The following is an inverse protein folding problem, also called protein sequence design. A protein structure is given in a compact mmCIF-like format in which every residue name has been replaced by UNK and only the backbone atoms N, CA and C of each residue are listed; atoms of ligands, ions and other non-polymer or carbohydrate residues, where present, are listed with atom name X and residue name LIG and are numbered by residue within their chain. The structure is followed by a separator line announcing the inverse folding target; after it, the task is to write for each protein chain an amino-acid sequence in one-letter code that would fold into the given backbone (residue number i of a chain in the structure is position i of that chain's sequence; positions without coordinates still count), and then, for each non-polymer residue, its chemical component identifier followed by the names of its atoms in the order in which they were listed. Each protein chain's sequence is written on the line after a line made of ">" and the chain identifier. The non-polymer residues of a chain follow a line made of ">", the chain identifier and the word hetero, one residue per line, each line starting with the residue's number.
data_IF_981154137502
#
_entry.id   IF_981154137502
#
_cell.length_a   1.000
_cell.length_b   1.000
_cell.length_c   1.000
_cell.angle_alpha   90.00
_cell.angle_beta   90.00
_cell.angle_gamma   90.00
#
_symmetry.space_group_name_H-M   'P 1'
#
loop_
_entity.id
_entity.type
_entity.pdbx_description
1 polymer ?
#
# COMPACT_ATOMS: atom_id res chain seq x y z
N UNK A 1 32.57 -17.73 2.11
CA UNK A 1 30.74 -17.19 2.09
C UNK A 1 30.18 -16.47 3.41
N UNK A 2 29.44 -15.95 2.99
CA UNK A 2 28.58 -15.22 4.51
C UNK A 2 27.25 -15.59 3.92
N UNK A 3 26.91 -15.92 4.71
CA UNK A 3 24.90 -16.50 4.78
C UNK A 3 24.17 -14.98 4.88
N UNK A 4 24.13 -14.99 3.99
CA UNK A 4 22.98 -13.66 3.79
C UNK A 4 21.39 -14.02 3.42
N UNK A 5 20.97 -15.10 3.69
CA UNK A 5 19.55 -15.29 3.36
C UNK A 5 19.05 -14.17 4.84
N UNK A 6 17.56 -14.07 3.71
CA UNK A 6 17.04 -12.73 4.41
C UNK A 6 15.51 -13.58 4.94
N UNK A 7 15.74 -14.21 5.83
CA UNK A 7 14.83 -15.07 6.69
C UNK A 7 13.07 -13.91 7.06
N UNK A 8 12.10 -14.23 7.00
CA UNK A 8 10.74 -13.60 7.57
C UNK A 8 10.75 -13.25 8.88
N UNK A 9 10.63 -11.92 9.21
CA UNK A 9 10.58 -11.57 10.94
C UNK A 9 9.25 -12.02 11.07
N UNK A 10 9.01 -12.55 12.21
CA UNK A 10 8.16 -12.71 13.60
C UNK A 10 7.27 -11.86 13.60
N UNK A 11 5.88 -12.21 13.38
CA UNK A 11 4.94 -11.69 13.80
C UNK A 11 4.84 -10.79 15.31
N UNK A 12 4.28 -9.80 15.65
CA UNK A 12 4.62 -8.96 16.80
C UNK A 12 3.59 -9.55 17.72
N UNK A 13 3.89 -9.71 18.82
CA UNK A 13 2.75 -10.78 19.73
C UNK A 13 1.73 -9.48 20.04
N UNK A 14 1.61 -8.33 19.78
CA UNK A 14 0.54 -7.45 20.11
C UNK A 14 0.98 -5.80 19.10
N UNK A 15 0.24 -5.37 18.76
CA UNK A 15 0.61 -3.38 18.25
C UNK A 15 1.11 -2.76 18.90
N UNK A 16 2.66 -2.04 17.86
CA UNK A 16 3.56 -1.57 18.68
C UNK A 16 3.18 0.13 18.35
N UNK A 17 3.00 0.96 19.14
CA UNK A 17 3.15 2.31 19.05
C UNK A 17 4.33 2.62 19.62
N UNK A 18 4.72 3.45 18.23
CA UNK A 18 6.71 3.99 18.05
C UNK A 18 5.74 5.89 18.04
N UNK A 19 6.69 6.21 19.03
CA UNK A 19 6.40 7.69 18.89
C UNK A 19 8.15 8.29 18.57
N UNK A 20 8.32 9.32 17.49
CA UNK A 20 9.03 10.27 16.78
C UNK A 20 9.28 11.77 16.82
N UNK A 21 10.27 11.92 17.36
CA UNK A 21 10.25 13.42 17.06
C UNK A 21 11.43 13.77 16.01
N UNK A 22 10.50 14.36 14.80
CA UNK A 22 11.34 15.25 13.95
C UNK A 22 11.39 16.86 14.25
N UNK A 23 12.30 17.09 13.74
CA UNK A 23 12.92 18.80 14.00
C UNK A 23 11.58 19.37 12.82
N UNK A 24 11.45 20.91 13.58
CA UNK A 24 11.08 22.28 12.43
C UNK A 24 11.15 23.24 13.03
N UNK A 25 10.99 24.58 12.39
CA UNK A 25 11.60 25.30 12.28
C UNK A 25 10.78 26.29 13.56
N UNK A 26 11.45 27.26 14.03
CA UNK A 26 10.99 27.87 15.77
C UNK A 26 9.60 28.71 15.39
N UNK A 27 9.09 28.95 14.18
CA UNK A 27 8.17 29.31 13.43
C UNK A 27 7.08 28.72 13.67
N UNK A 28 6.80 27.30 13.30
CA UNK A 28 5.97 26.28 12.82
C UNK A 28 5.30 26.25 14.25
N UNK A 29 4.20 26.36 14.06
CA UNK A 29 3.28 25.57 15.52
C UNK A 29 3.36 24.44 15.33
N UNK A 30 3.46 23.84 16.80
CA UNK A 30 3.38 22.58 17.03
C UNK A 30 1.93 21.53 17.40
N UNK A 31 1.14 22.49 17.09
CA UNK A 31 -0.21 21.73 16.63
C UNK A 31 -0.47 21.90 15.26
N UNK A 32 -1.28 20.66 15.04
CA UNK A 32 -1.66 20.03 13.69
C UNK A 32 -0.37 20.18 13.25
N UNK A 33 0.96 19.70 13.56
CA UNK A 33 2.30 18.86 12.87
C UNK A 33 2.22 17.90 13.31
N UNK A 34 1.71 16.95 13.29
CA UNK A 34 2.14 15.62 13.62
C UNK A 34 2.03 14.77 12.81
N UNK A 35 2.39 13.59 12.17
CA UNK A 35 2.06 12.73 11.05
C UNK A 35 1.53 11.60 11.90
N UNK A 36 0.64 11.25 11.46
CA UNK A 36 -0.11 9.76 12.21
C UNK A 36 0.57 8.80 10.87
N UNK A 37 0.97 7.57 11.54
CA UNK A 37 0.60 6.31 10.67
C UNK A 37 0.00 4.81 11.39
N UNK A 38 -0.84 4.12 10.20
CA UNK A 38 -0.86 2.65 10.95
C UNK A 38 -0.42 1.83 9.65
N UNK A 39 0.59 0.99 10.02
CA UNK A 39 0.89 0.39 9.37
C UNK A 39 0.96 -1.48 9.24
N UNK A 40 0.82 -2.15 8.59
CA UNK A 40 0.43 -3.53 8.24
C UNK A 40 1.22 -4.14 7.76
N UNK A 41 1.41 -5.35 7.84
CA UNK A 41 2.63 -6.27 6.84
C UNK A 41 1.83 -7.05 6.40
N UNK A 42 1.99 -6.93 5.12
CA UNK A 42 1.26 -7.62 3.88
C UNK A 42 1.95 -8.87 3.34
N UNK A 43 1.62 -10.41 3.98
CA UNK A 43 2.10 -11.50 3.19
C UNK A 43 3.36 -11.27 2.82
N UNK A 44 3.82 -11.82 1.76
CA UNK A 44 4.93 -12.08 1.04
C UNK A 44 5.42 -11.16 -0.13
N UNK A 45 6.32 -10.58 -0.22
CA UNK A 45 6.52 -10.42 -1.90
C UNK A 45 6.36 -11.38 -2.54
N UNK A 46 6.67 -12.58 -2.56
CA UNK A 46 6.73 -13.93 -3.91
C UNK A 46 5.25 -14.11 -3.69
N UNK A 47 4.12 -13.56 -3.35
CA UNK A 47 2.76 -13.72 -4.08
C UNK A 47 2.38 -12.87 -5.17
N UNK A 48 2.61 -13.07 -6.06
CA UNK A 48 2.67 -12.41 -7.29
C UNK A 48 1.55 -12.14 -7.39
N UNK A 49 0.44 -12.35 -6.76
CA UNK A 49 -0.95 -11.91 -7.06
C UNK A 49 -1.43 -10.94 -6.21
N UNK A 50 -1.23 -11.14 -5.01
CA UNK A 50 -1.26 -9.91 -3.65
C UNK A 50 -0.50 -8.78 -4.09
N UNK A 51 0.53 -9.04 -4.55
CA UNK A 51 1.71 -7.73 -5.42
C UNK A 51 1.22 -6.84 -5.77
N UNK A 52 0.13 -7.36 -7.05
CA UNK A 52 -0.43 -6.70 -7.84
C UNK A 52 -1.88 -6.26 -6.92
N UNK A 53 -2.67 -6.73 -6.29
CA UNK A 53 -4.01 -6.43 -5.72
C UNK A 53 -3.41 -5.47 -5.03
N UNK A 54 -2.83 -5.49 -4.32
CA UNK A 54 -2.65 -4.03 -2.83
C UNK A 54 -2.53 -3.04 -3.84
N UNK A 55 -1.52 -3.48 -5.01
CA UNK A 55 -1.63 -1.56 -5.83
C UNK A 55 -3.21 -1.50 -5.84
N UNK A 56 -4.27 -2.28 -6.24
CA UNK A 56 -5.23 -2.06 -7.03
C UNK A 56 -6.04 -1.52 -6.05
N UNK A 57 -6.35 -2.26 -4.33
CA UNK A 57 -7.12 -1.86 -3.44
C UNK A 57 -6.25 -0.36 -2.81
N UNK A 58 -5.00 -0.23 -3.01
CA UNK A 58 -4.57 0.78 -2.22
C UNK A 58 -5.10 1.88 -3.56
N UNK A 59 -5.48 1.83 -4.30
CA UNK A 59 -5.70 2.86 -5.64
C UNK A 59 -7.31 3.43 -5.05
N UNK A 60 -7.89 2.06 -5.08
CA UNK A 60 -9.40 2.43 -4.75
C UNK A 60 -9.67 3.15 -2.63
N UNK A 61 -8.83 2.51 -1.88
CA UNK A 61 -9.52 3.36 -0.80
C UNK A 61 -8.65 4.92 -0.54
N UNK A 62 -7.22 5.50 -1.32
CA UNK A 62 -6.41 6.12 -1.02
C UNK A 62 -6.33 7.27 -2.34
N UNK A 63 -5.84 6.20 -3.68
CA UNK A 63 -5.10 7.18 -4.36
C UNK A 63 -6.41 7.57 -5.53
N UNK A 64 -7.39 7.14 -5.55
CA UNK A 64 -8.76 7.34 -6.45
C UNK A 64 -9.11 8.99 -5.94
N UNK A 65 -9.73 9.66 -6.85
CA UNK A 65 -10.63 10.94 -6.45
C UNK A 65 -12.22 10.26 -6.01
N UNK A 66 -11.99 10.43 -5.13
CA UNK A 66 -13.12 10.05 -4.36
C UNK A 66 -13.30 8.99 -3.36
N UNK A 67 -11.91 8.21 -3.21
CA UNK A 67 -11.51 7.33 -2.37
C UNK A 67 -11.86 7.44 -0.97
N UNK A 68 -12.30 6.30 -0.38
CA UNK A 68 -13.38 6.10 0.82
C UNK A 68 -12.94 6.86 2.07
N UNK A 69 -11.44 6.04 2.14
CA UNK A 69 -10.62 6.06 3.30
C UNK A 69 -10.21 7.36 3.15
N UNK A 70 -9.62 7.72 1.99
CA UNK A 70 -9.66 9.60 2.29
C UNK A 70 -10.54 10.50 2.23
N UNK A 71 -11.82 9.92 1.85
CA UNK A 71 -12.65 11.13 2.01
C UNK A 71 -13.38 10.72 3.88
N UNK A 72 -12.90 9.70 4.33
CA UNK A 72 -13.38 8.98 5.87
C UNK A 72 -12.19 10.15 6.56
N UNK A 73 -10.93 9.99 6.19
CA UNK A 73 -10.26 10.91 7.03
C UNK A 73 -10.24 11.94 6.93
N UNK A 74 -10.48 12.49 6.03
CA UNK A 74 -10.44 14.18 5.99
C UNK A 74 -11.50 14.94 6.21
N UNK A 75 -12.97 13.79 6.22
CA UNK A 75 -13.77 14.66 6.94
C UNK A 75 -14.22 14.35 8.25
N UNK A 76 -13.05 13.37 8.91
CA UNK A 76 -13.13 13.36 10.67
C UNK A 76 -12.45 14.63 11.27
N UNK A 77 -11.72 15.52 9.99
CA UNK A 77 -11.09 16.64 10.54
C UNK A 77 -9.57 16.53 11.34
N UNK A 78 -9.21 15.33 11.58
CA UNK A 78 -8.09 14.98 12.73
C UNK A 78 -6.92 15.60 11.55
N UNK A 79 -7.19 15.16 10.27
CA UNK A 79 -5.77 15.76 9.32
C UNK A 79 -6.01 16.53 8.27
N UNK A 80 -4.86 16.83 7.88
CA UNK A 80 -5.02 17.80 6.50
C UNK A 80 -5.12 17.12 5.49
N UNK A 81 -4.44 15.99 5.48
CA UNK A 81 -4.16 15.25 4.02
C UNK A 81 -3.64 13.49 4.46
N UNK A 82 -4.08 13.17 3.45
CA UNK A 82 -4.03 11.48 3.49
C UNK A 82 -3.16 11.04 2.31
N UNK A 83 -1.72 9.95 2.62
CA UNK A 83 -1.56 9.47 1.83
C UNK A 83 -0.73 7.99 2.14
N UNK A 84 -0.53 6.99 1.15
CA UNK A 84 -0.30 5.76 1.20
C UNK A 84 0.86 5.91 0.78
N UNK A 85 1.98 4.27 1.52
CA UNK A 85 2.75 3.85 1.06
C UNK A 85 2.63 2.14 1.10
N UNK A 86 2.43 1.61 -0.18
CA UNK A 86 2.77 0.01 -0.40
C UNK A 86 4.05 -0.40 -0.79
N UNK A 87 4.72 -0.29 0.04
CA UNK A 87 6.22 -0.85 0.20
C UNK A 87 6.02 -2.57 -0.21
N UNK A 88 6.70 -2.75 -1.84
CA UNK A 88 6.60 -3.88 -2.29
C UNK A 88 7.32 -4.39 -2.53
N UNK A 89 8.92 -3.83 -2.26
CA UNK A 89 10.55 -4.47 -3.31
C UNK A 89 10.86 -5.24 -1.99
N UNK A 90 10.28 -5.21 -1.05
CA UNK A 90 11.12 -6.28 0.03
C UNK A 90 10.57 -7.68 1.12
N UNK A 91 10.94 -8.53 1.53
CA UNK A 91 10.54 -9.96 1.86
C UNK A 91 8.87 -9.94 2.22
N UNK A 92 8.99 -9.30 3.00
CA UNK A 92 7.38 -9.22 3.60
C UNK A 92 6.77 -7.63 3.38
N UNK A 93 6.25 -7.03 2.36
CA UNK A 93 5.45 -6.02 1.94
C UNK A 93 4.82 -5.73 3.07
N UNK A 94 5.04 -4.12 3.34
CA UNK A 94 3.76 -3.49 4.25
C UNK A 94 2.73 -2.71 3.40
N UNK A 95 1.88 -2.11 4.52
CA UNK A 95 1.16 -0.81 3.92
C UNK A 95 0.99 -0.31 5.15
N UNK A 96 1.22 1.17 4.66
CA UNK A 96 1.34 2.68 5.81
C UNK A 96 0.39 3.45 5.44
N UNK A 97 -0.77 3.34 5.86
CA UNK A 97 -1.80 4.72 5.42
C UNK A 97 -1.18 5.82 6.92
N UNK A 98 -0.89 7.45 6.34
CA UNK A 98 -0.72 8.10 6.75
C UNK A 98 -1.23 9.34 6.78
N UNK A 99 -1.54 9.73 7.82
CA UNK A 99 -2.04 11.54 8.26
C UNK A 99 -1.39 12.40 8.48
N UNK A 100 -1.20 13.36 7.85
CA UNK A 100 -0.41 14.45 8.26
C UNK A 100 -1.21 15.60 8.47
N UNK A 101 -0.51 16.93 9.38
CA UNK A 101 -1.47 17.83 10.17
C UNK A 101 -2.29 17.22 11.38
N UNK A 102 -1.60 16.61 11.87
CA UNK A 102 -3.10 15.80 13.15
C UNK A 102 -2.11 16.52 14.44
N UNK A 103 -2.84 16.10 15.39
CA UNK A 103 -1.93 15.56 16.48
C UNK A 103 -1.75 14.56 17.48
N UNK A 104 -0.64 14.67 18.23
CA UNK A 104 -0.72 13.10 18.76
C UNK A 104 -1.51 12.29 19.24
N UNK A 105 -2.51 13.50 20.43
CA UNK A 105 -4.03 12.80 20.78
C UNK A 105 -4.49 11.98 19.97
N UNK A 106 -4.44 12.29 19.18
CA UNK A 106 -5.67 11.83 17.81
C UNK A 106 -5.74 10.21 17.01
N UNK A 107 -4.09 9.77 17.57
CA UNK A 107 -4.06 8.56 17.03
C UNK A 107 -4.79 7.47 17.31
N UNK A 108 -6.00 7.53 18.52
CA UNK A 108 -6.69 6.16 18.70
C UNK A 108 -8.01 6.90 17.70
N UNK A 109 -8.73 7.69 17.68
CA UNK A 109 -9.36 8.50 17.18
C UNK A 109 -9.48 7.93 15.32
N UNK A 110 -7.87 8.27 14.84
CA UNK A 110 -7.55 7.90 13.62
C UNK A 110 -7.36 6.44 13.23
N UNK A 111 -6.70 5.71 14.08
CA UNK A 111 -6.50 4.67 14.11
C UNK A 111 -8.31 3.33 13.85
N UNK A 112 -9.05 4.45 14.64
CA UNK A 112 -10.54 3.88 14.82
C UNK A 112 -11.35 4.17 13.67
N UNK A 113 -11.17 6.01 12.93
CA UNK A 113 -11.58 5.88 11.68
C UNK A 113 -11.34 4.88 10.54
N UNK A 114 -10.06 4.38 10.25
CA UNK A 114 -9.42 3.60 9.55
C UNK A 114 -9.94 2.37 9.96
N UNK A 115 -10.06 1.63 10.79
CA UNK A 115 -10.36 0.30 10.77
C UNK A 115 -12.48 0.09 10.29
N UNK A 116 -12.73 1.35 11.02
CA UNK A 116 -14.05 1.41 10.79
C UNK A 116 -14.31 1.52 9.01
N UNK A 117 -13.98 2.32 8.58
CA UNK A 117 -13.98 2.31 7.01
C UNK A 117 -14.01 1.03 6.71
N UNK A 118 -12.56 0.48 6.98
CA UNK A 118 -12.22 -0.59 6.22
C UNK A 118 -13.33 -1.81 6.70
N UNK A 119 -13.85 -1.89 7.68
CA UNK A 119 -15.12 -2.71 8.09
C UNK A 119 -16.65 -2.46 7.03
N UNK A 120 -16.67 -1.73 7.18
CA UNK A 120 -17.76 -0.91 6.06
C UNK A 120 -17.35 -1.20 4.59
N UNK A 121 -15.84 -1.31 4.33
CA UNK A 121 -15.63 -1.78 3.00
C UNK A 121 -15.71 -3.14 2.71
N UNK A 122 -15.42 -3.53 3.86
CA UNK A 122 -15.50 -5.39 3.89
C UNK A 122 -16.68 -6.05 4.01
N UNK A 123 -17.83 -4.84 4.40
CA UNK A 123 -19.52 -5.31 4.54
C UNK A 123 -20.08 -5.17 3.21
N UNK A 124 -19.88 -3.81 2.38
CA UNK A 124 -20.30 -3.15 1.68
C UNK A 124 -20.09 -3.68 -0.13
N UNK A 125 -18.78 -4.06 -0.28
CA UNK A 125 -17.59 -4.15 -1.02
C UNK A 125 -17.56 -2.79 -1.86
N UNK A 126 -16.33 -3.21 -2.29
CA UNK A 126 -15.32 -2.09 -2.77
C UNK A 126 -16.08 -1.80 -4.25
N UNK A 127 -16.28 -0.59 -4.79
CA UNK A 127 -16.99 -0.16 -6.25
C UNK A 127 -16.11 -1.10 -7.14
N UNK A 128 -17.20 -1.87 -7.92
CA UNK A 128 -16.86 -2.56 -9.25
C UNK A 128 -16.22 -1.63 -10.22
N UNK A 129 -16.79 -0.44 -10.52
CA UNK A 129 -16.12 0.08 -11.73
C UNK A 129 -14.93 0.81 -11.45
N UNK A 130 -14.81 1.31 -10.08
CA UNK A 130 -13.62 1.62 -9.82
C UNK A 130 -12.32 0.49 -9.64
N UNK A 131 -12.65 -0.18 -8.90
CA UNK A 131 -11.69 -2.13 -9.53
C UNK A 131 -11.69 -1.85 -10.65
N UNK A 132 -12.24 -2.08 -11.74
CA UNK A 132 -11.76 -2.17 -13.15
C UNK A 132 -10.85 -0.84 -13.56
N UNK A 133 -11.55 0.49 -13.09
CA UNK A 133 -11.01 1.27 -13.55
C UNK A 133 -9.16 1.65 -12.74
N UNK A 134 -8.94 0.67 -11.64
CA UNK A 134 -7.81 0.86 -10.78
C UNK A 134 -7.26 -0.56 -12.12
N UNK A 135 -7.44 -1.42 -12.33
CA UNK A 135 -6.60 -2.35 -13.22
C UNK A 135 -6.37 -2.17 -14.40
N UNK A 136 -7.18 -1.45 -15.05
CA UNK A 136 -6.50 -1.09 -16.59
C UNK A 136 -5.91 0.09 -16.14
N UNK A 137 -5.86 0.90 -15.16
CA UNK A 137 -4.41 2.14 -15.09
C UNK A 137 -3.42 1.07 -14.83
N UNK A 138 -3.28 0.36 -13.77
CA UNK A 138 -1.91 -0.77 -14.04
C UNK A 138 -1.60 -1.40 -14.83
N UNK A 139 -2.69 -2.45 -15.52
CA UNK A 139 -1.96 -2.84 -16.62
C UNK A 139 -1.72 -1.65 -17.73
N UNK A 140 -2.31 -0.73 -18.18
CA UNK A 140 -1.77 0.37 -19.06
C UNK A 140 -0.66 0.72 -18.87
N UNK A 141 -0.10 0.90 -17.67
CA UNK A 141 1.41 1.49 -17.43
C UNK A 141 2.61 0.27 -17.17
N UNK A 142 1.89 -0.91 -16.94
CA UNK A 142 2.71 -2.25 -17.14
C UNK A 142 3.26 -2.46 -18.88
N UNK A 143 2.12 -2.26 -19.61
CA UNK A 143 2.28 -2.74 -20.59
C UNK A 143 2.98 -1.57 -21.53
N UNK A 144 3.16 -0.41 -21.13
CA UNK A 144 3.71 1.10 -21.60
C UNK A 144 5.07 1.03 -21.16
N UNK A 145 5.39 0.16 -20.38
CA UNK A 145 6.55 0.47 -19.11
C UNK A 145 6.69 1.62 -19.18
N UNK A 146 6.05 2.84 -18.59
CA UNK A 146 5.65 3.72 -17.92
C UNK A 146 6.57 3.93 -16.69
N UNK A 147 7.88 4.04 -16.89
CA UNK A 147 8.55 4.27 -15.69
C UNK A 147 8.98 6.31 -15.90
N UNK A 148 8.40 6.99 -16.76
CA UNK A 148 8.40 8.22 -16.50
C UNK A 148 10.56 8.26 -17.19
N UNK A 149 10.68 9.01 -16.63
CA UNK A 149 12.13 9.59 -16.52
C UNK A 149 13.36 8.27 -16.27
N UNK A 150 12.84 7.34 -15.93
CA UNK A 150 13.90 6.23 -15.57
C UNK A 150 14.08 5.54 -16.63
N UNK A 151 15.19 5.38 -17.16
CA UNK A 151 15.19 3.85 -17.89
C UNK A 151 14.62 2.48 -18.36
N UNK A 152 13.95 2.13 -19.11
CA UNK A 152 13.20 0.83 -18.66
C UNK A 152 13.99 -0.15 -18.46
N UNK A 153 15.46 -0.34 -19.09
CA UNK A 153 16.13 -1.53 -18.80
C UNK A 153 16.83 -1.32 -16.95
N UNK A 154 16.63 -0.28 -16.41
CA UNK A 154 17.38 -0.21 -15.46
C UNK A 154 15.98 -0.24 -14.40
N UNK A 155 14.73 -0.13 -14.66
CA UNK A 155 13.69 -0.30 -13.90
C UNK A 155 13.33 -1.58 -13.55
N UNK A 156 13.26 -2.20 -14.91
CA UNK A 156 13.31 -3.71 -15.01
C UNK A 156 14.11 -4.82 -13.66
N UNK A 157 15.35 -3.96 -14.39
CA UNK A 157 16.36 -4.60 -13.58
C UNK A 157 16.24 -4.72 -11.90
N UNK A 158 16.02 -3.21 -11.39
CA UNK A 158 14.90 -3.10 -9.89
C UNK A 158 14.24 -4.06 -9.79
N UNK A 159 12.97 -4.03 -10.37
CA UNK A 159 12.33 -5.14 -10.30
C UNK A 159 12.24 -6.65 -10.14
N UNK A 160 13.34 -7.14 -10.83
CA UNK A 160 13.67 -8.58 -10.76
C UNK A 160 14.07 -8.85 -9.43
N UNK A 161 15.06 -7.90 -8.91
CA UNK A 161 14.82 -7.91 -7.44
C UNK A 161 13.68 -8.11 -5.99
N UNK A 162 12.93 -8.05 -6.44
CA UNK A 162 11.58 -7.91 -6.00
C UNK A 162 11.05 -9.36 -5.87
N UNK A 163 11.93 -10.03 -6.15
CA UNK A 163 11.58 -11.62 -6.16
C UNK A 163 13.15 -12.47 -5.99
N UNK A 164 14.05 -12.10 -6.55
CA UNK A 164 15.26 -12.56 -7.31
C UNK A 164 15.99 -12.84 -5.78
N UNK A 165 16.08 -11.78 -5.17
CA UNK A 165 16.50 -11.75 -3.96
C UNK A 165 16.42 -13.16 -2.53
N UNK A 166 14.87 -13.33 -3.06
CA UNK A 166 14.12 -14.27 -1.94
C UNK A 166 13.81 -15.83 -2.99
N UNK A 167 13.69 -15.69 -4.02
CA UNK A 167 13.52 -16.92 -4.57
C UNK A 167 14.56 -16.99 -5.61
N UNK A 168 15.76 -17.72 -6.18
CA UNK A 168 16.54 -18.13 -7.64
C UNK A 168 15.60 -18.25 -8.33
N UNK A 169 14.52 -19.28 -8.10
CA UNK A 169 13.98 -19.97 -9.48
C UNK A 169 12.65 -19.21 -10.90
N UNK A 170 12.18 -17.98 -9.52
CA UNK A 170 11.70 -16.92 -10.21
C UNK A 170 12.20 -15.67 -10.06
N UNK A 171 13.00 -15.54 -11.08
CA UNK A 171 13.67 -14.02 -11.13
C UNK A 171 12.82 -12.82 -11.71
N UNK A 172 11.76 -13.25 -12.65
CA UNK A 172 11.07 -12.44 -13.49
C UNK A 172 9.65 -12.54 -13.17
N UNK A 173 9.37 -13.02 -11.88
CA UNK A 173 7.88 -13.08 -11.19
C UNK A 173 6.89 -11.68 -11.54
N UNK A 174 7.58 -10.67 -11.35
CA UNK A 174 7.11 -9.56 -11.18
C UNK A 174 6.76 -8.69 -12.50
N UNK A 175 7.84 -9.01 -13.29
CA UNK A 175 7.96 -8.34 -14.53
C UNK A 175 7.14 -9.67 -15.73
N UNK A 176 6.94 -10.64 -15.02
CA UNK A 176 5.95 -11.49 -16.28
C UNK A 176 3.94 -11.27 -15.80
N UNK A 177 3.35 -10.24 -15.58
CA UNK A 177 2.18 -9.78 -15.27
C UNK A 177 1.05 -9.79 -15.79
N UNK A 178 0.60 -10.20 -17.07
CA UNK A 178 -0.07 -10.16 -17.92
C UNK A 178 -1.01 -11.05 -17.35
N UNK A 179 -0.71 -12.37 -17.09
CA UNK A 179 -1.70 -13.30 -16.29
C UNK A 179 -2.73 -12.86 -15.20
N UNK A 180 -1.65 -12.33 -14.32
CA UNK A 180 -1.79 -12.30 -12.45
C UNK A 180 -2.90 -10.68 -13.25
N UNK A 181 -3.01 -9.84 -14.32
CA UNK A 181 -4.15 -8.95 -14.41
C UNK A 181 -5.04 -9.25 -14.98
N UNK A 182 -5.59 -10.89 -16.09
CA UNK A 182 -6.26 -11.12 -16.36
C UNK A 182 -7.15 -11.92 -15.13
N UNK A 183 -6.32 -12.18 -14.21
CA UNK A 183 -6.83 -13.30 -12.83
C UNK A 183 -7.88 -12.33 -11.77
N UNK A 184 -6.74 -11.21 -12.04
CA UNK A 184 -7.33 -9.82 -10.85
C UNK A 184 -8.80 -9.50 -11.30
N UNK A 185 -8.64 -9.41 -12.88
CA UNK A 185 -9.86 -8.52 -13.87
C UNK A 185 -11.33 -9.44 -13.66
N UNK A 186 -11.00 -11.05 -13.53
CA UNK A 186 -11.64 -11.92 -13.58
C UNK A 186 -12.40 -12.35 -11.90
N UNK A 187 -11.86 -11.65 -11.09
CA UNK A 187 -12.17 -11.67 -9.78
C UNK A 187 -13.17 -10.24 -9.18
N UNK A 188 -13.08 -9.41 -10.18
CA UNK A 188 -13.70 -8.11 -9.68
C UNK A 188 -14.54 -8.08 -9.25
N UNK A 189 -15.73 -9.22 -9.63
CA UNK A 189 -17.13 -9.42 -9.65
C UNK A 189 -17.49 -10.48 -8.35
N UNK A 190 -16.31 -11.01 -8.02
CA UNK A 190 -16.45 -12.09 -6.54
C UNK A 190 -16.07 -10.69 -5.15
N UNK A 191 -16.10 -11.59 -3.90
CA UNK A 191 -15.45 -10.86 -2.80
C UNK A 191 -13.82 -10.94 -2.67
N UNK A 192 -13.33 -11.24 -3.60
CA UNK A 192 -11.80 -10.89 -3.57
C UNK A 192 -11.51 -9.88 -2.80
N UNK A 193 -11.31 -9.07 -3.40
CA UNK A 193 -10.61 -7.72 -2.95
C UNK A 193 -10.94 -7.41 -1.55
N UNK A 194 -12.27 -7.86 -0.89
CA UNK A 194 -12.59 -7.28 0.54
C UNK A 194 -12.23 -8.72 1.37
N UNK A 195 -11.65 -9.37 1.08
CA UNK A 195 -11.18 -10.71 2.00
C UNK A 195 -9.52 -10.54 2.07
#
# INVERSE_FOLDING_TARGET
>A
DIDSEIGFQKPFDETKVINKKYSVTSDEPIENNTYLSYNVVVDSVLNKELYLAFQVIDYCLIGAPGAVLTERLLKSGLVSDVDAIYENGILQPYYSIMGKGANASDLDEFIFNIKDELQNVINSGIDKDMLRAAINVFEFKYREADFGRYPKGLMYGLQSFDSWLYDDNDPFMHIEANDTYALLRSRVDTDYFEK
#
